data_IF_573854206382
#
_entry.id   IF_573854206382
#
_cell.length_a   1.000
_cell.length_b   1.000
_cell.length_c   1.000
_cell.angle_alpha   90.00
_cell.angle_beta   90.00
_cell.angle_gamma   90.00
#
_symmetry.space_group_name_H-M   'P 1'
#
loop_
_entity.id
_entity.type
_entity.pdbx_description
1 polymer ?
#
# COMPACT_ATOMS: atom_id res chain seq x y z
N UNK A 1 -7.99 9.69 8.47
CA UNK A 1 -6.38 9.70 8.87
C UNK A 1 -5.46 9.27 7.90
N UNK A 2 -4.62 9.82 7.03
CA UNK A 2 -3.67 9.52 5.96
C UNK A 2 -2.89 9.34 6.41
N UNK A 3 -1.56 8.28 5.90
CA UNK A 3 -0.08 8.42 6.19
C UNK A 3 0.60 8.49 4.61
N UNK A 4 1.38 9.23 5.05
CA UNK A 4 2.59 9.23 3.73
C UNK A 4 4.15 8.99 4.12
N UNK A 5 4.37 8.66 2.86
CA UNK A 5 5.97 8.26 3.15
C UNK A 5 6.24 9.22 2.29
N UNK A 6 7.67 10.36 2.97
CA UNK A 6 8.48 10.81 2.79
C UNK A 6 10.05 10.14 1.89
N UNK A 7 10.53 10.07 0.82
CA UNK A 7 11.62 9.86 0.90
C UNK A 7 12.40 11.51 0.31
N UNK A 8 12.83 11.37 1.69
CA UNK A 8 13.55 12.24 1.88
C UNK A 8 15.77 11.62 0.74
N UNK A 9 16.24 12.91 1.05
CA UNK A 9 17.47 12.59 0.41
C UNK A 9 18.20 11.96 2.22
N UNK A 10 19.34 11.30 2.16
CA UNK A 10 20.22 11.39 3.56
C UNK A 10 20.69 12.82 4.29
N UNK A 11 20.82 13.60 3.31
CA UNK A 11 21.08 15.15 3.36
C UNK A 11 20.25 15.72 3.93
N UNK A 12 18.89 15.79 4.04
CA UNK A 12 17.75 16.77 4.50
C UNK A 12 17.06 16.52 5.62
N UNK A 13 17.79 17.70 6.66
CA UNK A 13 16.85 17.76 7.84
C UNK A 13 15.39 17.36 7.73
N UNK A 14 15.13 16.96 9.25
CA UNK A 14 13.76 16.77 9.55
C UNK A 14 12.28 18.29 9.36
N UNK A 15 13.33 19.25 9.72
CA UNK A 15 13.02 20.28 9.14
C UNK A 15 12.39 20.96 8.04
N UNK A 16 13.20 20.35 7.12
CA UNK A 16 13.04 20.56 5.40
C UNK A 16 12.19 19.41 5.12
N UNK A 17 11.79 18.45 5.02
CA UNK A 17 11.31 17.39 5.22
C UNK A 17 9.55 17.62 5.42
N UNK A 18 9.52 18.81 6.77
CA UNK A 18 8.37 18.80 7.18
C UNK A 18 7.67 19.93 6.77
N UNK A 19 8.72 20.64 6.48
CA UNK A 19 8.07 21.64 5.60
C UNK A 19 7.70 21.75 4.56
N UNK A 20 8.44 21.19 3.34
CA UNK A 20 8.30 20.34 2.37
C UNK A 20 6.98 19.58 1.84
N UNK A 21 6.94 18.71 3.20
CA UNK A 21 5.50 17.96 3.27
C UNK A 21 4.01 18.84 3.31
N UNK A 22 4.42 19.93 4.36
CA UNK A 22 2.57 20.54 5.07
C UNK A 22 2.76 21.52 3.51
N UNK A 23 4.19 21.90 2.83
CA UNK A 23 4.21 23.16 1.20
C UNK A 23 2.76 21.87 0.15
N UNK A 24 3.58 20.94 -0.20
CA UNK A 24 3.04 19.62 -0.85
C UNK A 24 1.37 19.17 -0.74
N UNK A 25 1.19 19.11 0.68
CA UNK A 25 0.10 18.56 1.43
C UNK A 25 -1.35 19.24 1.38
N UNK A 26 -0.96 20.48 1.83
CA UNK A 26 -1.76 21.93 1.15
C UNK A 26 -2.08 22.54 -0.06
N UNK A 27 -0.68 22.35 -0.69
CA UNK A 27 -0.96 22.95 -2.01
C UNK A 27 -1.96 22.68 -2.78
N UNK A 28 -2.64 21.47 -2.72
CA UNK A 28 -3.35 20.63 -3.75
C UNK A 28 -5.22 20.80 -3.30
N UNK A 29 -5.29 22.02 -2.65
CA UNK A 29 -6.68 22.53 -2.80
C UNK A 29 -7.63 21.13 -1.22
N UNK A 30 -6.65 21.43 -0.48
CA UNK A 30 -7.18 20.78 0.86
C UNK A 30 -7.42 21.71 2.14
N UNK A 31 -9.36 21.08 2.49
CA UNK A 31 -8.94 21.91 3.80
C UNK A 31 -7.71 22.05 4.72
N UNK A 32 -7.76 23.22 5.00
CA UNK A 32 -6.49 23.62 5.82
C UNK A 32 -7.00 24.00 7.53
N UNK A 33 -6.88 23.19 8.61
CA UNK A 33 -6.96 23.78 9.89
C UNK A 33 -6.59 24.97 10.41
N UNK A 34 -7.46 25.25 11.51
CA UNK A 34 -6.96 26.50 11.97
C UNK A 34 -5.11 26.67 12.79
N UNK A 35 -4.90 25.29 13.36
CA UNK A 35 -4.08 24.90 14.21
C UNK A 35 -3.25 23.57 13.37
N UNK A 36 -2.00 23.35 13.19
CA UNK A 36 -1.39 22.01 12.77
C UNK A 36 -0.46 22.07 14.00
N UNK A 37 -0.06 20.75 14.58
CA UNK A 37 0.79 20.49 15.51
C UNK A 37 2.08 19.59 15.02
N UNK A 38 3.36 20.04 15.33
CA UNK A 38 4.47 19.33 14.57
C UNK A 38 5.31 18.42 16.05
N UNK A 39 5.86 17.75 15.86
CA UNK A 39 6.29 16.92 16.51
C UNK A 39 7.55 17.83 17.26
N UNK A 40 8.53 18.38 16.42
CA UNK A 40 9.49 19.31 16.35
C UNK A 40 9.27 21.17 15.51
N UNK A 41 10.18 21.64 15.47
CA UNK A 41 10.46 22.96 15.20
C UNK A 41 10.79 22.43 14.39
N UNK A 42 10.17 23.53 13.10
CA UNK A 42 10.61 23.88 11.73
C UNK A 42 10.98 25.00 11.18
N UNK A 43 12.59 24.89 10.92
CA UNK A 43 12.68 26.75 9.98
C UNK A 43 11.91 27.37 9.40
N UNK A 44 12.05 28.61 8.97
CA UNK A 44 10.48 29.67 8.22
C UNK A 44 9.34 29.20 8.76
N UNK A 45 8.71 28.86 9.88
CA UNK A 45 7.79 28.75 10.36
C UNK A 45 6.61 29.50 10.44
N UNK A 46 7.13 31.03 10.51
CA UNK A 46 6.38 32.39 10.33
C UNK A 46 5.65 32.29 8.69
N UNK A 47 6.98 32.23 7.94
CA UNK A 47 6.56 32.24 6.83
C UNK A 47 5.57 30.88 5.84
N UNK A 48 5.62 29.94 6.69
CA UNK A 48 4.34 28.69 6.03
C UNK A 48 3.10 29.21 6.93
N UNK A 49 3.21 29.77 7.59
CA UNK A 49 2.26 29.86 8.78
C UNK A 49 1.56 31.21 7.67
N UNK A 50 2.16 32.05 7.12
CA UNK A 50 1.78 33.34 6.54
C UNK A 50 1.07 32.72 5.16
N UNK A 51 2.03 31.78 5.09
CA UNK A 51 1.03 31.32 3.01
C UNK A 51 0.16 30.39 3.08
N UNK A 52 -0.01 29.48 4.61
CA UNK A 52 -1.12 28.78 4.66
C UNK A 52 -2.66 29.75 5.45
N UNK A 53 -2.38 30.83 5.85
CA UNK A 53 -3.16 31.72 6.52
C UNK A 53 -3.61 32.65 4.94
N UNK A 54 -3.25 32.73 3.89
CA UNK A 54 -3.34 33.48 2.66
C UNK A 54 -4.36 32.73 1.99
N UNK A 55 -3.80 30.97 2.29
CA UNK A 55 -5.13 29.74 1.19
C UNK A 55 -6.09 29.84 2.27
N UNK A 56 -5.83 29.70 3.35
CA UNK A 56 -7.40 29.82 4.14
C UNK A 56 -8.28 30.49 3.81
N UNK A 57 -7.43 32.09 3.94
CA UNK A 57 -8.40 33.24 4.07
C UNK A 57 -8.84 33.92 5.62
N UNK A 58 -7.71 32.49 6.44
CA UNK A 58 -8.04 32.98 8.01
C UNK A 58 -6.66 33.00 8.52
N UNK A 59 -6.48 33.25 9.63
CA UNK A 59 -4.77 33.00 10.42
C UNK A 59 -5.06 31.33 10.81
N UNK A 60 -3.51 31.14 10.30
CA UNK A 60 -3.28 29.65 10.45
C UNK A 60 -2.09 29.60 11.62
N UNK A 61 -2.01 28.54 12.38
CA UNK A 61 -0.93 28.36 13.38
C UNK A 61 0.01 27.25 13.28
N UNK A 62 1.45 26.95 13.70
CA UNK A 62 1.84 25.97 13.63
C UNK A 62 2.74 25.77 15.10
N UNK A 63 1.96 24.94 15.94
CA UNK A 63 2.64 24.19 17.29
C UNK A 63 3.50 23.35 17.59
N UNK A 64 4.24 23.10 18.37
CA UNK A 64 5.00 22.30 19.11
C UNK A 64 4.56 22.42 20.10
N UNK A 65 3.71 21.42 20.72
CA UNK A 65 3.02 21.16 22.38
C UNK A 65 4.30 20.75 22.72
N UNK A 66 4.11 21.41 24.38
CA UNK A 66 5.25 20.92 24.85
C UNK A 66 4.41 20.44 26.29
N UNK A 67 3.13 20.02 26.35
CA UNK A 67 2.28 19.93 27.43
C UNK A 67 0.66 19.27 26.95
N UNK A 68 -0.07 18.78 28.21
CA UNK A 68 -1.12 18.53 27.45
C UNK A 68 -1.81 17.57 26.46
N UNK A 69 -3.25 17.40 26.27
CA UNK A 69 -4.17 16.91 25.60
C UNK A 69 -3.53 16.52 23.96
N UNK A 70 -2.89 18.54 23.31
CA UNK A 70 -1.81 18.19 22.01
C UNK A 70 -0.71 17.80 21.96
N UNK A 71 0.60 17.49 23.36
CA UNK A 71 1.14 16.80 23.24
C UNK A 71 1.01 15.58 23.04
N UNK A 72 -0.26 14.75 23.65
CA UNK A 72 -0.46 13.30 23.54
C UNK A 72 -0.87 13.42 22.50
N UNK A 73 -1.89 13.84 21.28
CA UNK A 73 -2.04 13.84 20.30
C UNK A 73 -0.87 13.62 19.05
N UNK A 74 0.30 14.66 19.10
CA UNK A 74 1.51 14.81 18.79
C UNK A 74 2.16 13.14 19.11
N UNK A 75 2.39 13.23 20.24
CA UNK A 75 3.31 11.72 20.84
C UNK A 75 2.26 10.09 19.76
N UNK A 76 1.05 10.19 19.90
CA UNK A 76 0.12 9.53 18.94
C UNK A 76 0.59 9.11 18.12
N UNK A 77 0.46 9.82 17.15
CA UNK A 77 0.79 10.55 15.76
C UNK A 77 2.12 9.92 15.47
N UNK A 78 3.10 10.33 15.99
CA UNK A 78 4.26 9.63 16.17
C UNK A 78 4.88 8.28 16.60
N UNK A 79 4.10 7.81 17.19
CA UNK A 79 4.28 6.47 17.77
C UNK A 79 3.12 5.76 16.60
N UNK A 80 2.32 6.08 15.80
CA UNK A 80 1.61 5.65 14.80
C UNK A 80 2.67 5.28 14.01
N UNK A 81 3.44 6.34 13.24
CA UNK A 81 4.14 6.50 12.54
C UNK A 81 5.51 5.66 12.12
N UNK A 82 6.16 5.42 13.33
CA UNK A 82 7.13 4.60 13.88
C UNK A 82 6.50 3.04 13.60
N UNK A 83 5.16 2.66 13.63
CA UNK A 83 4.86 1.43 13.85
C UNK A 83 4.68 1.03 12.18
N UNK A 84 3.66 2.34 11.38
CA UNK A 84 3.97 2.11 9.85
C UNK A 84 5.29 1.82 9.17
N UNK A 85 6.14 2.36 9.79
CA UNK A 85 7.46 2.90 8.99
C UNK A 85 7.77 0.63 9.87
N UNK A 86 7.86 0.42 10.58
CA UNK A 86 8.25 -0.83 10.90
C UNK A 86 7.83 -2.09 9.84
N UNK A 87 6.20 -1.84 9.75
CA UNK A 87 5.46 -2.91 8.90
C UNK A 87 5.93 -2.51 7.56
N UNK A 88 5.99 -1.75 7.53
CA UNK A 88 6.55 -1.33 5.89
C UNK A 88 7.84 -2.60 5.33
N UNK A 89 8.84 -1.98 6.56
CA UNK A 89 9.87 -2.67 6.58
C UNK A 89 10.12 -4.05 5.97
N UNK A 90 8.92 -4.44 7.30
CA UNK A 90 9.05 -6.28 7.59
C UNK A 90 8.40 -6.95 6.26
N UNK A 91 7.44 -5.98 5.68
CA UNK A 91 7.04 -6.29 4.29
C UNK A 91 7.89 -6.63 3.36
N UNK A 92 8.49 -5.41 3.06
CA UNK A 92 9.84 -5.10 1.90
C UNK A 92 10.67 -6.74 2.03
N UNK A 93 11.54 -6.83 3.76
CA UNK A 93 11.86 -8.08 3.90
C UNK A 93 11.97 -8.85 3.31
N UNK A 94 10.37 -9.23 3.84
CA UNK A 94 9.49 -10.29 3.02
C UNK A 94 9.55 -10.82 1.59
N UNK A 95 9.34 -9.91 1.29
CA UNK A 95 9.56 -9.99 -0.38
C UNK A 95 10.99 -10.29 -0.89
N UNK A 96 11.96 -9.60 -0.13
CA UNK A 96 13.36 -9.85 -0.07
C UNK A 96 14.03 -11.40 0.21
N UNK A 97 13.46 -11.58 1.05
CA UNK A 97 13.45 -13.56 1.48
C UNK A 97 12.52 -14.29 0.62
N UNK A 98 11.61 -13.80 -0.21
CA UNK A 98 10.65 -14.69 -0.94
C UNK A 98 11.69 -14.61 -2.43
N UNK A 99 12.10 -13.46 -2.62
CA UNK A 99 13.09 -13.18 -3.93
C UNK A 99 14.27 -14.07 -3.87
N UNK A 100 14.64 -14.42 -2.65
CA UNK A 100 15.99 -15.02 -2.19
C UNK A 100 16.00 -16.47 -2.09
N UNK A 101 14.67 -17.23 -1.88
CA UNK A 101 14.08 -18.36 -1.93
C UNK A 101 13.60 -18.93 -3.05
N UNK A 102 13.15 -18.40 -3.82
CA UNK A 102 12.54 -18.67 -4.91
C UNK A 102 13.47 -18.31 -6.56
N UNK A 103 14.68 -17.86 -5.92
CA UNK A 103 15.76 -17.32 -6.85
C UNK A 103 15.54 -16.54 -8.19
N UNK A 104 14.45 -15.54 -7.99
CA UNK A 104 13.70 -14.48 -8.73
C UNK A 104 14.32 -13.72 -8.79
N UNK A 105 14.31 -13.30 -10.16
CA UNK A 105 15.65 -12.15 -10.80
C UNK A 105 15.13 -10.44 -10.59
N UNK A 106 13.72 -10.51 -10.40
CA UNK A 106 12.91 -9.16 -9.19
C UNK A 106 12.43 -9.40 -8.63
N UNK A 107 11.95 -8.50 -7.45
CA UNK A 107 11.19 -8.61 -6.36
C UNK A 107 9.78 -8.55 -6.91
N UNK A 108 9.34 -9.72 -6.11
CA UNK A 108 7.39 -9.54 -6.36
C UNK A 108 7.07 -9.16 -5.98
N UNK A 109 6.47 -7.64 -6.48
CA UNK A 109 5.70 -6.86 -5.83
C UNK A 109 4.29 -7.10 -5.97
N UNK A 110 4.22 -7.52 -7.44
CA UNK A 110 2.64 -7.84 -7.32
C UNK A 110 2.65 -9.48 -7.70
N UNK A 111 1.98 -10.09 -6.80
CA UNK A 111 1.62 -11.92 -6.34
C UNK A 111 0.37 -11.98 -6.94
N UNK A 112 -0.12 -12.48 -7.45
CA UNK A 112 -1.85 -13.54 -8.00
C UNK A 112 -1.14 -14.92 -7.17
N UNK A 113 -3.07 -15.41 -6.76
CA UNK A 113 -2.60 -16.33 -5.96
C UNK A 113 -3.96 -16.78 -6.62
N UNK A 114 -3.91 -18.64 -6.84
CA UNK A 114 -5.39 -19.18 -7.67
C UNK A 114 -5.68 -20.19 -6.98
N UNK A 115 -7.02 -20.50 -6.70
CA UNK A 115 -7.37 -21.68 -6.46
C UNK A 115 -8.75 -22.04 -7.34
N UNK A 116 -8.68 -23.33 -7.28
CA UNK A 116 -10.49 -24.13 -7.75
C UNK A 116 -10.93 -24.57 -6.75
N UNK A 117 -11.84 -24.28 -6.24
CA UNK A 117 -12.83 -25.09 -5.40
C UNK A 117 -14.30 -25.64 -5.93
N UNK A 118 -14.36 -26.81 -6.10
CA UNK A 118 -15.19 -27.69 -6.57
C UNK A 118 -16.72 -27.58 -5.58
N UNK A 119 -17.99 -26.54 -6.09
CA UNK A 119 -18.76 -27.07 -4.98
C UNK A 119 -19.95 -28.04 -5.42
N UNK A 120 -20.12 -29.19 -4.62
CA UNK A 120 -20.89 -30.27 -4.65
C UNK A 120 -21.10 -30.98 -6.20
N UNK A 121 -19.88 -31.19 -6.89
CA UNK A 121 -19.38 -31.54 -8.19
C UNK A 121 -20.18 -30.96 -9.36
N UNK A 122 -20.81 -30.21 -9.34
CA UNK A 122 -21.92 -29.30 -10.86
C UNK A 122 -21.07 -28.13 -10.76
N UNK A 123 -20.68 -27.29 -9.91
CA UNK A 123 -20.01 -25.88 -10.44
C UNK A 123 -18.46 -25.81 -9.32
N UNK A 124 -17.09 -25.67 -10.66
CA UNK A 124 -16.44 -25.37 -9.96
C UNK A 124 -16.14 -23.55 -10.37
N UNK A 125 -15.30 -22.97 -9.30
CA UNK A 125 -15.03 -21.60 -9.13
C UNK A 125 -14.04 -21.68 -9.03
N UNK A 126 -12.93 -20.89 -10.11
CA UNK A 126 -11.80 -20.54 -9.43
C UNK A 126 -11.67 -19.68 -8.72
N UNK A 127 -10.81 -19.07 -7.80
CA UNK A 127 -10.38 -17.58 -7.46
C UNK A 127 -9.45 -17.52 -7.75
N UNK A 128 -9.35 -15.95 -7.64
CA UNK A 128 -7.94 -14.85 -7.82
C UNK A 128 -7.33 -14.27 -6.55
N UNK A 129 -6.67 -14.28 -5.81
CA UNK A 129 -6.15 -13.20 -5.09
C UNK A 129 -4.90 -12.64 -5.29
N UNK A 130 -4.93 -11.32 -4.78
CA UNK A 130 -3.98 -10.71 -4.85
C UNK A 130 -3.07 -9.96 -4.19
N UNK A 131 -1.65 -9.59 -4.29
CA UNK A 131 -1.15 -8.93 -3.46
C UNK A 131 -0.08 -8.07 -4.42
N UNK A 132 -0.35 -6.36 -3.34
CA UNK A 132 1.00 -5.83 -3.84
C UNK A 132 1.65 -5.27 -2.81
N UNK A 133 2.83 -5.16 -3.12
CA UNK A 133 3.75 -4.54 -1.89
C UNK A 133 3.73 -5.43 -0.87
N UNK A 134 3.38 -6.57 -0.64
CA UNK A 134 3.15 -7.70 0.45
C UNK A 134 1.56 -7.20 1.00
N UNK A 135 0.43 -6.47 0.96
CA UNK A 135 -0.68 -6.20 1.10
C UNK A 135 -1.55 -7.20 0.15
N UNK A 136 -2.53 -7.61 1.06
CA UNK A 136 -3.88 -7.91 -0.04
C UNK A 136 -4.61 -6.27 -0.76
N UNK A 137 -4.59 -6.70 -1.96
CA UNK A 137 -4.83 -5.88 -2.93
C UNK A 137 -6.31 -6.25 -3.42
N UNK A 138 -7.67 -6.09 -2.68
CA UNK A 138 -8.87 -6.88 -2.52
C UNK A 138 -9.77 -6.29 -3.49
N UNK A 139 -9.39 -5.29 -3.99
CA UNK A 139 -9.62 -4.53 -5.41
C UNK A 139 -9.97 -5.07 -6.82
N UNK A 140 -8.10 -5.94 -6.72
CA UNK A 140 -8.08 -7.23 -7.82
C UNK A 140 -8.91 -8.19 -7.54
N UNK A 141 -8.98 -8.88 -6.42
CA UNK A 141 -9.59 -10.35 -5.98
C UNK A 141 -10.56 -10.30 -7.18
N UNK A 142 -10.74 -11.59 -8.06
CA UNK A 142 -11.55 -11.80 -8.60
C UNK A 142 -12.10 -13.38 -8.96
N UNK A 143 -13.36 -13.70 -9.44
CA UNK A 143 -13.62 -15.41 -9.06
C UNK A 143 -14.31 -15.22 -11.04
N UNK A 144 -13.91 -16.78 -11.40
CA UNK A 144 -14.16 -17.11 -12.73
C UNK A 144 -15.08 -18.94 -12.51
N UNK A 145 -16.13 -18.11 -13.02
CA UNK A 145 -16.90 -19.78 -13.31
C UNK A 145 -16.25 -20.67 -14.33
N UNK A 146 -15.96 -21.79 -13.77
CA UNK A 146 -15.38 -22.72 -14.43
C UNK A 146 -16.40 -23.28 -15.13
N UNK A 147 -15.91 -23.58 -16.66
CA UNK A 147 -16.93 -24.28 -17.83
C UNK A 147 -16.40 -25.70 -18.03
N UNK A 148 -14.99 -26.02 -17.60
CA UNK A 148 -14.90 -27.05 -18.34
C UNK A 148 -15.68 -27.93 -17.20
N UNK A 149 -16.09 -29.33 -17.58
CA UNK A 149 -16.94 -30.12 -17.06
C UNK A 149 -15.87 -30.92 -15.96
N UNK A 150 -16.75 -31.93 -15.21
CA UNK A 150 -15.97 -33.09 -14.40
C UNK A 150 -14.93 -32.49 -13.56
N UNK A 151 -14.38 -33.72 -12.69
CA UNK A 151 -13.47 -33.81 -11.67
C UNK A 151 -11.88 -33.00 -12.41
N UNK A 152 -11.53 -32.23 -13.21
CA UNK A 152 -10.50 -32.30 -13.51
C UNK A 152 -9.76 -30.74 -13.06
N UNK A 153 -9.13 -30.92 -12.20
CA UNK A 153 -8.44 -29.82 -11.64
C UNK A 153 -7.70 -28.74 -12.68
N UNK A 154 -6.44 -29.92 -12.97
CA UNK A 154 -5.77 -29.24 -14.04
C UNK A 154 -6.06 -28.60 -15.06
N UNK A 155 -7.30 -29.46 -15.55
CA UNK A 155 -8.15 -28.25 -17.31
C UNK A 155 -8.60 -27.65 -16.88
N UNK A 156 -8.97 -27.37 -15.19
CA UNK A 156 -10.10 -26.03 -14.85
C UNK A 156 -9.00 -25.08 -14.19
N UNK A 157 -7.85 -25.03 -13.79
CA UNK A 157 -6.55 -24.43 -13.92
C UNK A 157 -6.02 -23.85 -14.95
N UNK A 158 -6.34 -24.87 -15.89
CA UNK A 158 -5.64 -24.23 -17.14
C UNK A 158 -6.47 -23.26 -17.83
N UNK A 159 -8.25 -23.29 -17.75
CA UNK A 159 -9.06 -22.22 -18.23
C UNK A 159 -8.84 -20.94 -17.62
N UNK A 160 -8.83 -21.84 -16.46
CA UNK A 160 -8.50 -19.98 -15.48
C UNK A 160 -7.58 -19.16 -15.94
N UNK A 161 -5.90 -19.76 -16.09
CA UNK A 161 -5.23 -19.02 -16.28
C UNK A 161 -4.99 -18.58 -17.61
N UNK A 162 -5.45 -19.80 -18.48
CA UNK A 162 -5.44 -18.79 -20.03
C UNK A 162 -6.69 -17.58 -20.12
N UNK A 163 -7.61 -17.85 -19.57
CA UNK A 163 -8.68 -16.67 -19.05
C UNK A 163 -7.79 -15.13 -18.93
N UNK A 164 -7.22 -15.57 -17.81
CA UNK A 164 -6.21 -14.38 -16.89
C UNK A 164 -5.29 -14.11 -17.97
N UNK A 165 -4.82 -15.22 -18.69
CA UNK A 165 -3.36 -14.37 -19.31
C UNK A 165 -3.90 -13.74 -20.71
N UNK A 166 -4.98 -13.54 -21.30
CA UNK A 166 -6.30 -12.86 -22.24
C UNK A 166 -6.31 -11.58 -21.61
N UNK A 167 -6.34 -11.30 -20.55
CA UNK A 167 -6.77 -9.91 -20.16
C UNK A 167 -5.02 -9.53 -19.19
N UNK A 168 -3.89 -9.59 -19.16
CA UNK A 168 -2.79 -9.48 -19.31
C UNK A 168 -2.88 -8.17 -20.26
N UNK A 169 -3.06 -7.36 -21.13
CA UNK A 169 -2.62 -6.12 -21.95
C UNK A 169 -3.57 -5.49 -21.31
N UNK A 170 -4.30 -5.77 -20.72
CA UNK A 170 -5.31 -4.82 -19.53
C UNK A 170 -5.27 -4.37 -17.85
N UNK A 171 -5.04 -5.06 -17.48
CA UNK A 171 -4.40 -5.62 -15.97
C UNK A 171 -3.27 -5.97 -15.76
N UNK A 172 -2.69 -5.20 -14.84
CA UNK A 172 -1.17 -5.19 -13.84
C UNK A 172 -0.49 -6.49 -14.20
N UNK A 173 0.65 -6.76 -14.88
CA UNK A 173 1.15 -8.03 -15.09
C UNK A 173 1.64 -8.27 -13.69
N UNK A 174 1.75 -9.78 -13.04
CA UNK A 174 2.68 -10.61 -11.80
C UNK A 174 3.32 -10.35 -11.93
N UNK A 175 4.55 -10.53 -11.26
CA UNK A 175 5.83 -10.81 -10.98
C UNK A 175 5.83 -11.70 -10.13
N UNK A 176 4.95 -12.74 -9.59
CA UNK A 176 4.65 -13.88 -9.35
C UNK A 176 3.30 -14.73 -9.28
N UNK A 177 2.89 -15.79 -9.84
CA UNK A 177 1.93 -16.49 -9.74
C UNK A 177 1.93 -17.58 -8.67
N UNK A 178 1.18 -18.21 -8.26
CA UNK A 178 0.79 -19.39 -6.96
C UNK A 178 -0.34 -19.39 -7.34
N UNK A 179 -0.15 -20.95 -7.60
CA UNK A 179 -1.23 -22.16 -7.82
C UNK A 179 -1.14 -22.98 -6.71
N UNK A 180 -2.60 -23.00 -5.89
CA UNK A 180 -2.59 -23.89 -5.10
C UNK A 180 -3.21 -25.14 -5.91
N UNK A 181 -1.96 -26.14 -5.45
CA UNK A 181 -2.66 -27.94 -6.12
C UNK A 181 -1.13 -28.13 -6.21
N UNK A 182 -1.18 -29.43 -6.48
CA UNK A 182 0.01 -30.86 -6.28
C UNK A 182 0.73 -30.39 -7.48
N UNK A 183 1.63 -31.61 -7.47
CA UNK A 183 2.77 -31.64 -8.66
C UNK A 183 1.71 -31.93 -9.86
N UNK A 184 0.77 -32.55 -10.10
CA UNK A 184 0.53 -33.01 -11.45
C UNK A 184 -0.49 -31.67 -12.22
N UNK A 185 -0.59 -30.47 -11.14
CA UNK A 185 -0.96 -28.69 -11.54
C UNK A 185 0.06 -27.86 -12.34
N UNK A 186 1.29 -28.61 -12.35
CA UNK A 186 2.23 -27.81 -12.68
C UNK A 186 2.54 -28.30 -13.80
#
# INVERSE_FOLDING_TARGET
RDDFLMSGSQYESNSEILFAFIQQYYGFNRHIPKQILLNEPIDDTELLEEWLSDLRGNKVYIKVPMKGVKLRLVNMAQKNAEIIKHQKKAMENSLIELKKYLKLDKLPRIIEGYDISNISGKFAVGSKVSFKDAKPNKKKYKRFKIETPGPNDFAMMKELLTRRLKMIDTDEEPDLIVIDGGKGQL
#
